data_IF_024236675580
#
_entry.id   IF_024236675580
#
_cell.length_a   1.000
_cell.length_b   1.000
_cell.length_c   1.000
_cell.angle_alpha   90.00
_cell.angle_beta   90.00
_cell.angle_gamma   90.00
#
_symmetry.space_group_name_H-M   'P 1'
#
loop_
_entity.id
_entity.type
_entity.pdbx_description
1 polymer ?
#
# COMPACT_ATOMS: atom_id res chain seq x y z
N UNK A 1 17.56 3.39 -15.16
CA UNK A 1 16.62 2.86 -13.73
C UNK A 1 16.44 4.78 -13.38
N UNK A 2 15.39 5.49 -13.05
CA UNK A 2 14.75 5.83 -12.10
C UNK A 2 13.91 6.01 -10.95
N UNK A 3 14.29 6.65 -9.67
CA UNK A 3 13.81 6.69 -8.57
C UNK A 3 12.07 6.53 -8.86
N UNK A 4 11.17 5.80 -8.59
CA UNK A 4 9.95 6.36 -8.33
C UNK A 4 8.88 6.21 -7.49
N UNK A 5 8.02 6.37 -7.02
CA UNK A 5 7.13 6.08 -5.90
C UNK A 5 5.57 5.65 -6.33
N UNK A 6 5.16 4.65 -6.13
CA UNK A 6 3.96 3.79 -6.35
C UNK A 6 2.97 3.76 -5.29
N UNK A 7 1.54 4.00 -5.41
CA UNK A 7 0.26 4.57 -4.85
C UNK A 7 -0.22 2.74 -4.47
N UNK A 8 -0.64 2.71 -3.24
CA UNK A 8 -1.26 1.16 -2.85
C UNK A 8 -2.43 1.53 -1.90
N UNK A 9 -3.68 1.10 -2.18
CA UNK A 9 -4.46 0.96 -0.72
C UNK A 9 -5.23 0.22 -1.25
N UNK A 10 -5.78 -0.49 0.67
CA UNK A 10 -6.59 -1.70 0.35
C UNK A 10 -7.60 -1.29 1.54
N UNK A 11 -8.64 -2.02 1.73
CA UNK A 11 -9.25 -1.87 3.18
C UNK A 11 -9.84 -3.06 3.48
N UNK A 12 -9.63 -3.34 5.22
CA UNK A 12 -10.59 -4.67 5.96
C UNK A 12 -11.78 -4.72 6.29
N UNK A 13 -12.59 -5.43 6.29
CA UNK A 13 -13.95 -5.68 7.19
C UNK A 13 -13.95 -5.03 8.20
N UNK A 14 -12.47 -5.45 9.53
CA UNK A 14 -12.89 -5.73 10.97
C UNK A 14 -11.45 -5.33 11.25
N UNK A 15 -11.46 -4.33 12.56
CA UNK A 15 -9.70 -4.49 12.82
C UNK A 15 -9.54 -6.06 13.75
N UNK A 16 -8.82 -6.50 13.08
CA UNK A 16 -8.35 -8.00 13.38
C UNK A 16 -6.80 -8.06 12.69
N UNK A 17 -5.86 -8.72 13.50
CA UNK A 17 -4.54 -8.79 12.77
C UNK A 17 -4.33 -9.53 11.45
N UNK A 18 -5.15 -10.95 11.69
CA UNK A 18 -5.28 -11.64 10.30
C UNK A 18 -5.65 -10.76 9.22
N UNK A 19 -6.70 -10.13 9.26
CA UNK A 19 -7.14 -9.07 8.37
C UNK A 19 -6.28 -8.03 7.93
N UNK A 20 -5.60 -7.30 8.81
CA UNK A 20 -4.50 -6.09 8.47
C UNK A 20 -3.46 -6.77 7.69
N UNK A 21 -2.88 -7.59 8.25
CA UNK A 21 -1.69 -8.82 7.63
C UNK A 21 -2.18 -9.53 6.25
N UNK A 22 -3.30 -9.91 5.89
CA UNK A 22 -3.68 -10.34 5.09
C UNK A 22 -3.59 -9.16 3.61
N UNK A 23 -4.60 -8.34 4.23
CA UNK A 23 -5.19 -7.56 3.19
C UNK A 23 -3.60 -6.57 2.98
N UNK A 24 -2.96 -6.42 3.56
CA UNK A 24 -1.51 -5.63 3.40
C UNK A 24 -0.39 -6.46 2.39
N UNK A 25 -0.16 -7.85 2.55
CA UNK A 25 -0.03 -9.21 1.54
C UNK A 25 -0.50 -8.99 0.32
N UNK A 26 -2.02 -8.99 -0.07
CA UNK A 26 -2.36 -9.03 -1.35
C UNK A 26 -1.80 -7.92 -1.55
N UNK A 27 -2.10 -6.75 -1.06
CA UNK A 27 -1.96 -5.10 -1.91
C UNK A 27 -0.32 -5.14 -2.11
N UNK A 28 1.01 -5.63 -1.42
CA UNK A 28 1.98 -5.59 -1.77
C UNK A 28 1.90 -7.04 -3.03
N UNK A 29 1.77 -7.96 -3.13
CA UNK A 29 1.73 -8.98 -4.13
C UNK A 29 1.16 -8.17 -5.44
N UNK A 30 -0.13 -7.59 -5.57
CA UNK A 30 -0.49 -6.97 -6.74
C UNK A 30 0.10 -5.24 -7.40
N UNK A 31 1.10 -5.05 -6.35
CA UNK A 31 1.97 -3.70 -6.28
C UNK A 31 3.01 -4.34 -7.29
N UNK A 32 4.01 -5.29 -6.67
CA UNK A 32 4.95 -5.84 -7.31
C UNK A 32 4.99 -6.48 -8.55
N UNK A 33 3.92 -7.16 -8.85
CA UNK A 33 3.61 -8.19 -9.90
C UNK A 33 3.22 -7.04 -10.76
N UNK A 34 2.12 -6.49 -10.60
CA UNK A 34 2.36 -5.20 -11.83
C UNK A 34 2.98 -4.51 -12.18
N UNK A 35 4.11 -3.93 -11.53
CA UNK A 35 4.82 -3.48 -11.86
C UNK A 35 6.41 -4.27 -12.28
N UNK A 36 6.42 -5.01 -12.42
CA UNK A 36 7.56 -6.13 -12.37
C UNK A 36 8.89 -5.71 -12.00
N UNK A 37 8.45 -5.35 -10.95
CA UNK A 37 9.41 -5.17 -9.27
C UNK A 37 10.13 -6.60 -9.16
N UNK A 38 11.57 -6.17 -8.71
CA UNK A 38 12.29 -7.26 -7.73
C UNK A 38 12.72 -6.88 -6.85
N UNK A 39 13.03 -7.78 -5.52
CA UNK A 39 13.44 -7.16 -4.29
C UNK A 39 14.30 -5.91 -4.75
N UNK A 40 15.18 -6.36 -5.36
CA UNK A 40 16.65 -5.38 -5.29
C UNK A 40 16.37 -3.77 -5.68
N UNK A 41 14.96 -4.04 -6.52
CA UNK A 41 14.57 -2.73 -6.82
C UNK A 41 13.98 -2.18 -5.83
N UNK A 42 13.77 -2.37 -5.03
CA UNK A 42 13.04 -1.88 -3.52
C UNK A 42 13.94 -0.68 -2.77
N UNK A 43 13.62 0.33 -2.44
CA UNK A 43 13.99 1.30 -1.53
C UNK A 43 13.38 1.49 -0.44
N UNK A 44 12.16 1.33 -0.02
CA UNK A 44 11.41 1.44 1.30
C UNK A 44 9.96 1.61 1.03
N UNK A 45 9.13 1.18 1.86
CA UNK A 45 7.91 1.36 1.70
C UNK A 45 7.40 2.43 3.36
N UNK A 46 6.40 3.03 3.20
CA UNK A 46 5.86 3.58 4.36
C UNK A 46 4.48 3.45 3.68
N UNK A 47 3.85 3.04 5.17
CA UNK A 47 2.48 2.45 5.11
C UNK A 47 1.56 3.52 6.04
N UNK A 48 0.43 3.69 6.13
CA UNK A 48 -0.34 4.30 6.58
C UNK A 48 -1.33 3.18 7.09
N UNK A 49 -2.30 3.77 8.12
CA UNK A 49 -3.49 3.36 8.99
C UNK A 49 -4.98 4.10 8.74
N UNK A 50 -5.75 4.13 8.80
CA UNK A 50 -6.71 4.90 9.77
C UNK A 50 -6.73 4.40 11.00
N UNK A 51 -7.54 5.77 11.38
CA UNK A 51 -7.05 5.17 13.33
C UNK A 51 -7.94 4.40 13.91
N UNK A 52 -9.08 3.56 13.46
CA UNK A 52 -10.01 2.45 13.66
C UNK A 52 -9.23 1.61 13.41
N UNK A 53 -8.08 0.98 13.05
CA UNK A 53 -6.91 0.58 12.96
C UNK A 53 -6.06 0.43 13.26
N UNK A 54 -5.64 -0.77 14.53
CA UNK A 54 -4.84 -0.66 15.65
C UNK A 54 -4.56 -1.87 15.93
N UNK A 55 -5.11 -3.00 15.89
CA UNK A 55 -4.77 -4.46 15.74
C UNK A 55 -3.29 -5.38 15.73
N UNK A 56 -2.87 -4.48 14.59
CA UNK A 56 -1.42 -5.07 14.41
C UNK A 56 -0.56 -3.84 13.17
N UNK A 57 0.24 -3.76 13.18
CA UNK A 57 1.41 -3.68 12.25
C UNK A 57 1.18 -4.15 10.69
N UNK A 58 1.20 -3.23 9.44
CA UNK A 58 1.07 -4.04 8.10
C UNK A 58 2.24 -4.04 7.68
N UNK A 59 3.42 -3.62 8.38
CA UNK A 59 4.44 -3.82 8.06
C UNK A 59 5.21 -5.54 8.22
N UNK A 60 4.42 -5.94 9.28
CA UNK A 60 4.38 -7.85 9.23
C UNK A 60 3.80 -8.21 8.11
N UNK A 61 3.46 -7.92 7.74
CA UNK A 61 3.34 -8.52 6.27
C UNK A 61 4.19 -8.72 4.76
N UNK A 62 4.93 -7.64 4.99
CA UNK A 62 5.98 -7.23 4.37
C UNK A 62 7.50 -8.62 4.32
N UNK A 63 7.21 -8.91 5.25
CA UNK A 63 7.94 -10.39 5.81
C UNK A 63 7.66 -11.28 4.66
N UNK A 64 6.71 -11.55 4.96
CA UNK A 64 5.93 -12.48 4.15
C UNK A 64 5.85 -12.84 2.65
N UNK A 65 5.98 -11.23 2.23
CA UNK A 65 6.20 -11.00 0.77
C UNK A 65 7.88 -11.45 0.57
N UNK A 66 8.86 -11.39 1.20
CA UNK A 66 10.41 -11.41 1.19
C UNK A 66 10.95 -9.77 1.19
N UNK A 67 10.15 -8.94 1.73
CA UNK A 67 10.81 -7.71 1.86
C UNK A 67 11.54 -7.47 3.53
N UNK A 68 12.50 -8.73 3.70
CA UNK A 68 12.90 -8.57 5.04
C UNK A 68 14.14 -7.31 5.18
N UNK A 69 14.51 -7.11 4.00
CA UNK A 69 15.73 -6.03 4.11
C UNK A 69 15.38 -4.84 3.63
N UNK A 70 14.25 -4.80 3.14
CA UNK A 70 13.54 -3.24 2.72
C UNK A 70 13.50 -2.71 3.64
N UNK A 71 13.27 -1.39 3.93
CA UNK A 71 13.40 -0.34 5.52
C UNK A 71 11.97 0.09 4.98
N UNK A 72 10.88 -0.35 6.21
CA UNK A 72 9.64 0.32 6.82
C UNK A 72 9.47 0.74 7.66
N UNK A 73 8.38 1.88 7.30
CA UNK A 73 7.94 2.68 8.30
C UNK A 73 6.09 2.52 8.59
N UNK A 74 5.74 2.54 9.22
CA UNK A 74 4.01 2.57 9.75
C UNK A 74 3.82 3.97 10.01
N UNK A 75 2.66 4.60 9.52
CA UNK A 75 2.32 6.16 10.62
C UNK A 75 0.52 5.60 10.54
N UNK A 76 0.42 6.39 11.46
CA UNK A 76 -1.34 6.57 11.36
C UNK A 76 -1.57 7.78 10.49
N UNK A 77 -3.00 7.92 9.53
CA UNK A 77 -3.21 8.55 8.35
C UNK A 77 -4.05 9.71 9.34
N UNK A 78 -4.09 11.04 8.57
CA UNK A 78 -4.70 11.67 9.48
C UNK A 78 -6.42 11.46 8.67
N UNK A 79 -6.98 11.55 10.14
CA UNK A 79 -8.57 11.50 10.66
C UNK A 79 -9.26 12.57 9.71
N UNK A 80 -9.77 12.46 8.87
CA UNK A 80 -10.90 13.24 8.29
C UNK A 80 -11.97 12.49 8.61
N UNK A 81 -12.70 13.53 8.86
CA UNK A 81 -14.36 13.20 8.89
C UNK A 81 -14.78 12.70 7.85
N UNK A 82 -15.75 11.36 7.76
CA UNK A 82 -16.14 10.94 6.43
C UNK A 82 -15.36 10.58 5.62
N UNK A 83 -14.00 10.39 5.57
CA UNK A 83 -13.19 9.67 4.76
C UNK A 83 -13.62 8.33 4.91
N UNK A 84 -13.19 7.42 4.20
CA UNK A 84 -13.40 5.74 4.04
C UNK A 84 -12.64 5.22 5.58
N UNK A 85 -12.61 4.44 5.90
CA UNK A 85 -12.83 3.89 7.11
C UNK A 85 -11.95 2.65 7.34
N UNK A 86 -11.05 2.22 8.11
CA UNK A 86 -10.81 0.76 7.50
C UNK A 86 -9.47 1.10 6.67
N UNK A 87 -8.41 1.73 6.40
CA UNK A 87 -8.21 1.76 4.81
C UNK A 87 -6.42 1.60 5.62
N UNK A 88 -5.39 0.33 4.53
CA UNK A 88 -4.60 0.45 4.88
C UNK A 88 -3.36 1.19 3.37
N UNK A 89 -3.16 1.84 3.67
CA UNK A 89 -2.16 2.49 2.67
C UNK A 89 -0.57 2.37 2.52
N UNK A 90 -0.16 2.15 1.16
CA UNK A 90 1.10 1.97 1.08
C UNK A 90 1.79 2.84 -0.19
N UNK A 91 3.14 3.75 0.33
CA UNK A 91 4.13 4.45 -0.40
C UNK A 91 5.18 3.62 -0.81
N UNK A 92 5.38 2.71 -1.45
CA UNK A 92 6.58 1.91 -2.17
C UNK A 92 7.84 2.77 -3.19
N UNK A 93 8.82 3.26 -2.63
CA UNK A 93 9.50 3.89 -3.46
C UNK A 93 10.90 2.69 -4.08
N UNK A 94 10.62 2.66 -5.65
CA UNK A 94 11.26 1.77 -5.97
C UNK A 94 12.41 2.50 -7.55
N UNK A 95 12.97 1.67 -7.80
CA UNK A 95 14.38 2.04 -8.74
C UNK A 95 13.60 1.14 -10.20
N UNK A 96 13.23 2.10 -11.14
CA UNK A 96 12.40 1.10 -12.87
C UNK A 96 12.91 1.80 -13.61
N UNK A 97 12.05 1.37 -14.77
CA UNK A 97 12.23 1.78 -16.10
C UNK A 97 11.34 3.45 -16.31
N UNK A 98 12.22 4.73 -16.29
CA UNK A 98 11.14 5.40 -16.96
C UNK A 98 10.04 5.75 -17.62
N UNK A 99 10.39 4.76 -18.51
CA UNK A 99 9.54 4.10 -19.95
C UNK A 99 8.11 3.38 -19.58
N UNK A 100 8.28 2.59 -18.28
CA UNK A 100 7.01 1.74 -17.43
C UNK A 100 6.47 2.73 -17.78
N UNK A 101 4.79 2.49 -17.33
CA UNK A 101 3.87 3.02 -16.54
C UNK A 101 3.94 2.81 -15.17
N UNK A 102 3.41 3.39 -14.18
CA UNK A 102 3.34 3.26 -12.98
C UNK A 102 2.26 2.64 -12.49
N UNK A 103 1.77 1.44 -11.96
CA UNK A 103 0.90 0.95 -11.88
C UNK A 103 0.64 0.77 -10.61
N UNK A 104 -0.13 2.04 -9.77
CA UNK A 104 -0.80 2.42 -8.63
C UNK A 104 -1.77 1.03 -8.64
N UNK A 105 -1.95 0.55 -7.00
CA UNK A 105 -3.01 -0.25 -6.74
C UNK A 105 -4.22 0.04 -5.76
N UNK A 106 -4.74 -0.41 -6.21
CA UNK A 106 -6.25 -0.25 -5.32
C UNK A 106 -7.57 -0.96 -5.27
N UNK A 107 -7.52 -1.78 -4.23
CA UNK A 107 -8.52 -2.71 -3.94
C UNK A 107 -9.86 -2.93 -3.30
N UNK A 108 -10.38 -3.59 -3.21
CA UNK A 108 -11.32 -3.43 -2.04
C UNK A 108 -12.15 -1.95 -2.17
N UNK A 109 -12.71 -1.64 -1.49
CA UNK A 109 -13.33 -0.09 -1.19
C UNK A 109 -12.51 1.15 -1.34
N UNK A 110 -11.09 0.79 -1.29
CA UNK A 110 -10.39 1.46 -1.69
C UNK A 110 -10.32 2.01 -3.06
N UNK A 111 -10.61 1.36 -3.81
CA UNK A 111 -11.17 1.35 -5.14
C UNK A 111 -12.01 2.98 -5.69
N UNK A 112 -12.90 3.42 -4.55
CA UNK A 112 -13.09 4.68 -4.19
C UNK A 112 -12.22 5.44 -4.53
N UNK A 113 -10.95 5.80 -3.85
CA UNK A 113 -9.80 6.64 -3.46
C UNK A 113 -9.52 7.24 -4.67
N UNK A 114 -9.34 5.99 -5.55
CA UNK A 114 -8.92 6.35 -7.52
C UNK A 114 -9.95 7.25 -7.72
N UNK A 115 -11.26 7.26 -8.11
CA UNK A 115 -11.97 7.44 -8.63
C UNK A 115 -11.86 9.50 -8.37
N UNK A 116 -11.29 9.43 -7.21
CA UNK A 116 -11.85 10.50 -6.48
C UNK A 116 -10.59 11.54 -7.15
N UNK A 117 -9.12 11.26 -7.80
CA UNK A 117 -8.17 11.12 -8.25
C UNK A 117 -8.57 11.77 -9.74
N UNK A 118 -9.51 11.05 -10.41
CA UNK A 118 -10.14 11.29 -11.75
C UNK A 118 -11.10 11.76 -11.54
N UNK A 119 -11.61 13.13 -10.91
CA UNK A 119 -12.55 13.98 -10.75
C UNK A 119 -12.73 15.04 -12.07
N UNK A 120 -14.47 15.33 -12.52
CA UNK A 120 -14.87 15.21 -13.50
C UNK A 120 -13.76 15.69 -14.93
N UNK A 121 -13.62 15.27 -16.07
CA UNK A 121 -13.03 16.35 -16.70
C UNK A 121 -13.85 17.65 -17.14
#
# INVERSE_FOLDING_TARGET
MKLRALRGATTVEENDAEAIVGATEELMRELIERNELAQEDLVSCLFTCTEDLNAEFPAVAARRVGLGAVPLLCSREIDVPGSLPRVIRVMLHCYADPAAPARHVYLREAVALRRDLQGPQ
#
